data_IF_412280515211
#
_entry.id   IF_412280515211
#
_cell.length_a   1.000
_cell.length_b   1.000
_cell.length_c   1.000
_cell.angle_alpha   90.00
_cell.angle_beta   90.00
_cell.angle_gamma   90.00
#
_symmetry.space_group_name_H-M   'P 1'
#
loop_
_entity.id
_entity.type
_entity.pdbx_description
1 polymer ?
#
# COMPACT_ATOMS: atom_id res chain seq x y z
N UNK A 1 2.63 1.71 36.30
CA UNK A 1 1.94 3.02 36.04
C UNK A 1 2.44 3.26 34.82
N UNK A 2 3.39 2.06 33.92
CA UNK A 2 3.72 2.34 32.50
C UNK A 2 3.00 2.33 31.39
N UNK A 3 2.05 1.34 31.56
CA UNK A 3 1.16 0.78 30.40
C UNK A 3 0.45 1.70 29.47
N UNK A 4 -0.17 2.81 30.29
CA UNK A 4 -1.05 3.41 30.16
C UNK A 4 -0.23 4.79 28.97
N UNK A 5 0.56 5.60 29.26
CA UNK A 5 1.51 6.54 29.03
C UNK A 5 2.15 5.61 28.03
N UNK A 6 2.65 4.63 27.76
CA UNK A 6 3.43 4.37 26.17
C UNK A 6 2.13 4.03 25.55
N UNK A 7 1.47 3.35 26.07
CA UNK A 7 0.08 2.85 25.02
C UNK A 7 -0.67 4.04 24.27
N UNK A 8 -0.66 5.03 25.02
CA UNK A 8 -1.11 6.48 24.69
C UNK A 8 -0.53 7.34 23.35
N UNK A 9 0.89 7.59 23.99
CA UNK A 9 2.12 7.70 22.84
C UNK A 9 2.32 7.12 21.89
N UNK A 10 1.52 5.57 21.60
CA UNK A 10 1.68 5.06 20.31
C UNK A 10 0.64 5.21 19.47
N UNK A 11 -0.19 5.20 20.10
CA UNK A 11 -1.48 5.30 19.74
C UNK A 11 -2.43 6.74 19.73
N UNK A 12 -1.78 7.43 19.55
CA UNK A 12 -2.03 9.10 19.41
C UNK A 12 -3.45 9.06 18.45
N UNK A 13 -2.91 8.61 17.64
CA UNK A 13 -3.96 9.32 16.40
C UNK A 13 -5.25 8.32 16.83
N UNK A 14 -5.63 7.29 17.00
CA UNK A 14 -6.29 6.83 17.63
C UNK A 14 -7.25 7.42 19.05
N UNK A 15 -6.57 7.61 20.14
CA UNK A 15 -6.69 8.40 20.76
C UNK A 15 -7.66 9.69 20.61
N UNK A 16 -6.93 10.66 19.37
CA UNK A 16 -7.30 11.89 18.88
C UNK A 16 -8.67 11.83 18.44
N UNK A 17 -8.78 10.63 17.29
CA UNK A 17 -9.81 9.74 16.30
C UNK A 17 -11.16 10.16 17.36
N UNK A 18 -11.17 9.07 19.22
CA UNK A 18 -12.07 8.65 19.82
C UNK A 18 -12.67 9.96 20.49
N UNK A 19 -11.71 10.51 20.93
CA UNK A 19 -12.18 12.01 21.53
C UNK A 19 -12.66 13.26 20.66
N UNK A 20 -12.59 13.12 19.70
CA UNK A 20 -13.00 14.03 18.00
C UNK A 20 -14.63 13.00 18.32
N UNK A 21 -14.49 11.61 18.07
CA UNK A 21 -15.78 11.29 17.76
C UNK A 21 -16.78 11.50 20.03
N UNK A 22 -16.57 11.66 20.38
CA UNK A 22 -17.06 11.80 21.67
C UNK A 22 -17.19 13.46 22.22
N UNK A 23 -16.87 14.05 21.61
CA UNK A 23 -17.24 15.35 21.05
C UNK A 23 -18.02 15.62 19.84
N UNK A 24 -18.38 15.07 18.99
CA UNK A 24 -19.16 15.31 18.07
C UNK A 24 -20.33 14.60 18.35
N UNK A 25 -20.41 13.05 19.21
CA UNK A 25 -21.49 12.49 19.50
C UNK A 25 -22.15 13.60 20.51
N UNK A 26 -21.66 14.73 21.35
CA UNK A 26 -22.36 15.61 22.29
C UNK A 26 -23.52 16.67 20.96
N UNK A 27 -23.21 16.77 20.07
CA UNK A 27 -23.78 17.58 19.13
C UNK A 27 -24.87 16.74 17.91
N UNK A 28 -24.25 15.62 17.88
CA UNK A 28 -24.98 15.34 17.11
C UNK A 28 -25.07 13.40 18.22
N UNK A 29 -26.81 13.40 18.86
CA UNK A 29 -26.53 11.97 20.15
C UNK A 29 -26.96 10.64 19.02
N UNK A 30 -25.46 10.00 19.58
CA UNK A 30 -26.18 8.55 19.41
C UNK A 30 -27.46 8.10 19.02
N UNK A 31 -27.70 7.56 17.76
CA UNK A 31 -29.22 7.37 17.68
C UNK A 31 -29.03 5.77 16.79
N UNK A 32 -29.80 5.13 15.97
CA UNK A 32 -29.94 3.86 15.74
C UNK A 32 -29.14 3.95 14.10
N UNK A 33 -28.99 4.95 13.56
CA UNK A 33 -28.26 5.46 12.24
C UNK A 33 -27.51 5.40 12.09
N UNK A 34 -26.45 5.13 13.25
CA UNK A 34 -25.13 5.76 12.95
C UNK A 34 -24.32 4.49 12.62
N UNK A 35 -25.18 3.23 13.07
CA UNK A 35 -24.52 2.18 12.56
C UNK A 35 -24.81 1.67 11.02
N UNK A 36 -25.72 2.31 10.20
CA UNK A 36 -25.37 3.09 8.84
C UNK A 36 -24.34 3.91 8.37
N UNK A 37 -23.75 4.62 9.04
CA UNK A 37 -23.11 5.28 8.52
C UNK A 37 -21.53 4.57 8.60
N UNK A 38 -21.24 3.02 8.82
CA UNK A 38 -19.96 2.49 8.79
C UNK A 38 -20.28 1.56 7.14
N UNK A 39 -19.32 1.60 6.52
CA UNK A 39 -19.05 0.32 5.18
C UNK A 39 -18.12 -0.25 5.95
N UNK A 40 -19.33 -0.86 6.50
CA UNK A 40 -18.92 -2.28 7.01
C UNK A 40 -17.86 -3.26 6.04
N UNK A 41 -18.78 -3.17 4.87
CA UNK A 41 -17.57 -3.96 3.75
C UNK A 41 -16.42 -3.44 3.66
N UNK A 42 -16.19 -1.85 3.14
CA UNK A 42 -14.92 -1.40 3.23
C UNK A 42 -14.26 -1.49 4.21
N UNK A 43 -14.46 -1.27 5.60
CA UNK A 43 -14.10 -1.74 7.10
C UNK A 43 -13.18 -3.33 6.86
N UNK A 44 -13.94 -3.87 6.78
CA UNK A 44 -13.38 -5.51 6.85
C UNK A 44 -12.70 -5.65 5.96
N UNK A 45 -12.55 -5.26 4.58
CA UNK A 45 -11.61 -5.42 3.44
C UNK A 45 -10.48 -4.65 3.62
N UNK A 46 -10.35 -3.30 4.33
CA UNK A 46 -9.31 -2.89 4.39
C UNK A 46 -8.70 -4.03 6.08
N UNK A 47 -9.00 -4.78 7.18
CA UNK A 47 -9.02 -5.14 7.91
C UNK A 47 -7.81 -6.34 7.68
N UNK A 48 -8.82 -6.95 7.12
CA UNK A 48 -8.48 -8.15 6.34
C UNK A 48 -6.98 -8.05 5.54
N UNK A 49 -6.64 -7.10 4.35
CA UNK A 49 -5.46 -6.93 3.92
C UNK A 49 -4.50 -6.62 4.80
N UNK A 50 -4.87 -5.65 6.00
CA UNK A 50 -3.83 -5.10 6.41
C UNK A 50 -3.40 -6.00 7.66
N UNK A 51 -4.21 -6.93 7.98
CA UNK A 51 -3.96 -8.24 8.57
C UNK A 51 -3.05 -8.85 8.02
N UNK A 52 -3.44 -9.36 6.75
CA UNK A 52 -2.61 -10.09 5.45
C UNK A 52 -0.72 -9.64 5.52
N UNK A 53 -0.90 -8.19 5.24
CA UNK A 53 -0.08 -7.39 5.61
C UNK A 53 1.27 -7.62 6.58
N UNK A 54 0.48 -8.03 7.52
CA UNK A 54 1.29 -7.71 9.03
C UNK A 54 2.08 -9.33 9.09
N UNK A 55 1.10 -10.23 8.99
CA UNK A 55 1.27 -11.58 8.57
C UNK A 55 2.12 -11.81 7.70
N UNK A 56 2.21 -11.19 5.93
CA UNK A 56 3.56 -11.61 5.53
C UNK A 56 4.86 -10.95 5.74
N UNK A 57 4.52 -9.74 6.85
CA UNK A 57 5.95 -9.29 7.87
C UNK A 57 6.53 -9.95 8.49
N UNK A 58 6.01 -10.84 9.41
CA UNK A 58 6.38 -11.49 10.38
C UNK A 58 7.05 -12.86 9.78
N UNK A 59 6.50 -13.36 8.62
CA UNK A 59 7.76 -14.70 8.09
C UNK A 59 8.42 -14.05 7.38
N UNK A 60 8.68 -12.96 7.34
CA UNK A 60 9.99 -11.88 6.21
C UNK A 60 9.84 -12.53 4.90
N UNK A 61 8.81 -12.16 4.37
CA UNK A 61 8.25 -12.42 3.21
C UNK A 61 8.86 -11.30 2.27
N UNK A 62 8.42 -9.81 2.46
CA UNK A 62 9.32 -8.90 1.87
C UNK A 62 10.60 -8.68 1.89
N UNK A 63 11.11 -9.22 3.35
CA UNK A 63 12.86 -9.40 3.20
C UNK A 63 13.08 -10.10 1.85
N UNK A 64 12.25 -11.73 1.69
CA UNK A 64 12.74 -11.98 0.77
C UNK A 64 12.89 -11.85 -0.72
N UNK A 65 11.90 -11.49 -0.74
CA UNK A 65 11.46 -10.05 -1.96
C UNK A 65 12.34 -8.74 -2.13
N UNK A 66 12.84 -8.42 -0.93
CA UNK A 66 13.86 -7.24 -1.11
C UNK A 66 14.80 -8.22 -1.25
N UNK A 67 16.06 -9.16 -1.33
CA UNK A 67 16.83 -9.71 -1.00
C UNK A 67 16.64 -10.06 -3.32
N UNK A 68 15.59 -10.40 -3.40
CA UNK A 68 15.38 -10.95 -4.57
C UNK A 68 15.63 -9.71 -5.81
N UNK A 69 14.73 -8.11 -5.38
CA UNK A 69 14.82 -7.04 -6.04
C UNK A 69 16.56 -7.03 -6.20
N UNK A 70 16.67 -6.56 -4.76
CA UNK A 70 18.52 -6.13 -4.68
C UNK A 70 19.59 -6.98 -5.58
N UNK A 71 19.19 -8.37 -5.52
CA UNK A 71 20.04 -9.39 -6.49
C UNK A 71 19.98 -8.51 -7.48
N UNK A 72 18.43 -8.60 -8.18
CA UNK A 72 18.06 -8.15 -9.37
C UNK A 72 18.74 -6.95 -10.33
N UNK A 73 18.96 -6.30 -9.17
CA UNK A 73 18.89 -4.66 -9.49
C UNK A 73 20.22 -4.15 -8.23
N UNK A 74 21.28 -4.48 -9.10
CA UNK A 74 22.46 -4.12 -8.53
C UNK A 74 22.90 -2.44 -7.89
N UNK A 75 21.93 -1.77 -8.14
CA UNK A 75 22.34 -0.39 -7.62
C UNK A 75 21.29 -0.23 -7.07
N UNK A 76 21.30 0.90 -5.67
CA UNK A 76 20.37 1.99 -5.43
C UNK A 76 19.21 2.32 -6.05
N UNK A 77 19.61 2.91 -7.00
CA UNK A 77 18.82 3.69 -8.09
C UNK A 77 17.89 2.73 -8.64
N UNK A 78 18.15 1.46 -9.13
CA UNK A 78 17.26 0.63 -10.05
C UNK A 78 16.71 -0.40 -9.15
N UNK A 79 17.41 0.03 -7.80
CA UNK A 79 16.20 -0.91 -6.35
C UNK A 79 14.84 0.06 -6.51
N UNK A 80 15.27 1.75 -6.31
CA UNK A 80 14.43 2.57 -5.90
C UNK A 80 13.45 2.70 -7.44
N UNK A 81 13.84 2.79 -8.23
CA UNK A 81 13.40 2.73 -9.29
C UNK A 81 12.06 1.53 -9.57
N UNK A 82 12.49 0.00 -9.42
CA UNK A 82 11.98 -0.83 -9.36
C UNK A 82 10.56 -0.80 -8.57
N UNK A 83 11.15 -0.30 -6.95
CA UNK A 83 9.88 -0.60 -5.79
C UNK A 83 9.04 0.70 -6.97
N UNK A 84 9.21 2.02 -6.93
CA UNK A 84 8.27 2.87 -7.18
C UNK A 84 7.12 2.84 -8.51
N UNK A 85 8.14 1.90 -9.18
CA UNK A 85 7.10 1.48 -10.80
C UNK A 85 6.76 -0.05 -10.21
N UNK A 86 7.13 -1.00 -9.67
CA UNK A 86 5.96 -2.09 -8.70
C UNK A 86 4.79 -1.07 -8.15
N UNK A 87 4.89 -0.35 -7.10
CA UNK A 87 4.14 0.43 -6.43
C UNK A 87 2.82 1.29 -7.60
N UNK A 88 3.37 2.17 -8.28
CA UNK A 88 2.67 2.54 -9.60
C UNK A 88 2.03 1.60 -10.05
N UNK A 89 2.39 0.44 -10.82
CA UNK A 89 1.83 -0.90 -11.95
C UNK A 89 0.36 -0.72 -10.46
N UNK A 90 1.24 -1.13 -9.67
CA UNK A 90 0.31 -2.36 -8.51
C UNK A 90 -0.49 -1.07 -8.45
N UNK A 91 -1.12 0.04 -8.36
CA UNK A 91 -1.89 0.98 -8.14
C UNK A 91 -2.70 1.15 -9.28
N UNK A 92 -2.58 0.73 -10.64
CA UNK A 92 -3.67 0.65 -11.24
C UNK A 92 -4.42 -0.39 -11.18
N UNK A 93 -4.15 -1.90 -11.06
CA UNK A 93 -4.73 -3.39 -10.33
C UNK A 93 -5.14 -2.84 -9.10
N UNK A 94 -4.73 -2.16 -8.27
CA UNK A 94 -5.83 -2.48 -6.79
C UNK A 94 -5.88 -1.13 -6.62
N UNK A 95 -6.24 -0.94 -5.59
CA UNK A 95 -6.56 0.41 -5.32
C UNK A 95 -5.60 1.12 -4.42
N UNK A 96 -4.96 2.37 -4.37
CA UNK A 96 -4.03 2.81 -3.91
C UNK A 96 -3.05 2.96 -2.27
N UNK A 97 -4.23 2.81 -1.74
CA UNK A 97 -4.06 2.96 -0.42
C UNK A 97 -4.22 1.33 0.23
N UNK A 98 -4.51 0.38 -0.61
CA UNK A 98 -3.50 -1.08 -0.63
C UNK A 98 -2.52 -0.95 -0.67
N UNK A 99 -2.56 -0.64 -2.56
CA UNK A 99 -0.87 -0.75 -3.09
C UNK A 99 0.67 -0.14 -1.81
N UNK A 100 -0.01 0.99 -1.24
CA UNK A 100 0.51 1.61 0.34
C UNK A 100 0.99 0.45 1.04
N UNK A 101 -0.34 0.46 1.33
CA UNK A 101 -0.12 -0.56 2.38
C UNK A 101 0.88 -1.84 2.61
N UNK A 102 1.09 -2.32 1.05
CA UNK A 102 1.74 -3.77 0.10
C UNK A 102 3.05 -3.51 0.40
N UNK A 103 3.40 -2.12 -0.84
CA UNK A 103 4.79 -1.38 -1.00
C UNK A 103 5.35 -0.40 -0.31
N UNK A 104 4.70 -0.33 0.75
CA UNK A 104 5.52 0.56 1.64
C UNK A 104 7.13 0.16 2.50
N UNK A 105 6.12 -1.44 3.29
CA UNK A 105 7.23 -2.11 4.47
C UNK A 105 8.42 -2.58 3.44
N UNK A 106 8.11 -3.11 1.83
CA UNK A 106 9.16 -3.92 1.26
C UNK A 106 10.41 -2.42 0.87
N UNK A 107 10.01 -1.50 0.73
CA UNK A 107 10.67 -0.34 0.26
C UNK A 107 11.88 -0.53 1.60
N UNK A 108 11.07 0.59 2.24
CA UNK A 108 11.89 0.03 4.28
C UNK A 108 12.61 -1.12 4.29
N UNK A 109 12.32 -2.17 3.67
CA UNK A 109 13.16 -3.84 4.13
C UNK A 109 14.42 -3.35 3.10
N UNK A 110 14.17 -2.88 1.45
CA UNK A 110 15.21 -2.98 1.12
C UNK A 110 15.54 -2.05 1.34
N UNK A 111 15.66 -0.40 1.35
CA UNK A 111 16.67 0.52 1.92
C UNK A 111 17.54 0.07 3.24
N UNK A 112 16.68 -0.36 4.40
CA UNK A 112 17.06 -0.63 5.92
C UNK A 112 18.41 -2.15 5.87
N UNK A 113 17.81 -3.36 4.90
CA UNK A 113 18.82 -4.08 4.84
C UNK A 113 20.03 -3.72 3.94
N UNK A 114 20.36 -2.85 3.27
CA UNK A 114 21.50 -2.50 2.56
C UNK A 114 21.91 -1.17 3.36
N UNK A 115 21.89 -0.62 4.21
CA UNK A 115 22.08 0.51 4.98
C UNK A 115 22.06 1.46 4.19
N UNK A 116 20.91 1.99 3.29
CA UNK A 116 20.94 3.11 2.35
C UNK A 116 19.41 4.12 2.90
N UNK A 117 19.61 3.96 4.36
CA UNK A 117 18.26 4.41 5.15
C UNK A 117 18.14 6.02 4.66
N UNK A 118 19.28 6.42 4.36
CA UNK A 118 19.03 8.03 3.95
C UNK A 118 17.77 8.52 2.46
N UNK A 119 18.04 6.89 1.61
CA UNK A 119 17.00 7.56 0.76
C UNK A 119 15.67 7.21 1.28
N UNK A 120 15.50 6.86 2.66
CA UNK A 120 13.69 6.49 2.55
C UNK A 120 13.01 6.83 2.76
N UNK A 121 12.99 8.48 2.87
CA UNK A 121 12.36 9.42 2.79
C UNK A 121 11.93 9.91 1.52
N UNK A 122 12.95 9.56 0.61
CA UNK A 122 12.41 10.07 -0.60
C UNK A 122 11.77 8.63 -1.60
N UNK A 123 11.95 7.40 -1.35
CA UNK A 123 11.86 6.61 -2.07
C UNK A 123 10.53 6.48 -1.37
N UNK A 124 9.53 6.79 -0.13
CA UNK A 124 8.08 6.85 0.32
C UNK A 124 7.45 7.63 -0.12
N UNK A 125 8.46 9.08 -0.34
CA UNK A 125 7.25 10.27 -0.95
C UNK A 125 7.20 9.29 -2.43
N UNK A 126 7.97 9.10 -3.15
CA UNK A 126 8.13 8.89 -4.64
C UNK A 126 6.83 7.58 -4.77
N UNK A 127 7.14 6.46 -3.66
CA UNK A 127 5.93 5.68 -3.87
C UNK A 127 4.37 5.98 -4.08
N UNK A 128 4.26 7.35 -3.24
CA UNK A 128 2.90 7.67 -2.76
C UNK A 128 2.85 8.42 -3.48
N UNK A 129 3.47 9.61 -4.22
CA UNK A 129 3.22 10.20 -5.90
C UNK A 129 2.84 8.64 -7.09
N UNK A 130 3.75 7.83 -6.86
CA UNK A 130 3.50 6.68 -7.77
C UNK A 130 2.15 6.28 -7.96
N UNK A 131 1.66 5.61 -6.44
CA UNK A 131 0.53 5.11 -6.17
C UNK A 131 -0.99 5.96 -6.79
N UNK A 132 -0.53 7.44 -6.46
CA UNK A 132 -1.58 8.10 -6.38
C UNK A 132 -1.67 8.43 -8.02
N UNK A 133 -0.62 8.99 -8.60
CA UNK A 133 -0.76 8.95 -10.06
C UNK A 133 -0.89 7.65 -11.26
N UNK A 134 -0.48 6.37 -10.61
CA UNK A 134 -0.73 5.16 -11.32
C UNK A 134 -2.07 4.60 -11.23
N UNK A 135 -3.01 4.52 -10.32
CA UNK A 135 -4.20 4.72 -10.70
C UNK A 135 -5.08 5.92 -11.53
N UNK A 136 -4.67 6.65 -12.24
CA UNK A 136 -4.97 7.71 -12.75
C UNK A 136 -5.51 7.28 -14.07
N UNK A 137 -4.72 6.23 -14.69
CA UNK A 137 -5.09 5.68 -16.42
C UNK A 137 -6.24 4.78 -16.38
N UNK A 138 -6.73 4.33 -15.30
CA UNK A 138 -7.62 3.00 -15.13
C UNK A 138 -8.97 3.78 -14.57
N UNK A 139 -10.15 3.75 -15.10
CA UNK A 139 -11.17 4.28 -14.20
C UNK A 139 -11.70 3.77 -13.07
N UNK A 140 -11.19 2.42 -12.86
CA UNK A 140 -11.16 2.02 -11.32
C UNK A 140 -10.05 1.90 -10.38
N UNK A 141 -8.21 2.78 -10.60
CA UNK A 141 -7.85 3.32 -9.87
C UNK A 141 -8.09 3.65 -8.98
N UNK A 142 -9.07 5.10 -9.17
CA UNK A 142 -9.39 5.53 -8.18
C UNK A 142 -10.80 6.47 -8.36
N UNK A 143 -11.42 6.42 -6.96
CA UNK A 143 -13.06 6.23 -6.55
C UNK A 143 -13.27 7.69 -7.37
N UNK A 144 -12.59 8.97 -7.84
CA UNK A 144 -12.51 10.05 -8.65
C UNK A 144 -12.95 9.97 -9.60
N UNK A 145 -11.78 9.13 -10.70
CA UNK A 145 -12.15 8.73 -11.41
C UNK A 145 -13.44 8.01 -12.08
N UNK A 146 -13.54 6.51 -10.99
CA UNK A 146 -14.78 6.29 -11.32
C UNK A 146 -15.69 6.85 -11.32
N UNK A 147 -16.26 8.01 -10.02
CA UNK A 147 -17.65 8.65 -10.37
C UNK A 147 -17.66 9.68 -11.52
N UNK A 148 -16.43 10.00 -12.50
CA UNK A 148 -16.10 10.80 -13.87
C UNK A 148 -17.03 10.27 -14.66
N UNK A 149 -16.47 8.99 -15.04
CA UNK A 149 -16.61 7.80 -15.64
C UNK A 149 -18.12 7.09 -15.64
N UNK A 150 -18.56 6.96 -14.47
CA UNK A 150 -20.03 6.51 -14.03
C UNK A 150 -20.90 7.54 -14.84
N UNK A 151 -20.64 8.77 -14.16
CA UNK A 151 -21.71 10.30 -14.00
C UNK A 151 -21.88 10.51 -15.53
N UNK A 152 -20.49 10.88 -16.46
CA UNK A 152 -20.69 11.11 -17.99
C UNK A 152 -20.76 9.72 -18.83
N UNK A 153 -20.84 9.01 -18.39
CA UNK A 153 -20.54 7.62 -18.98
C UNK A 153 -19.91 7.55 -20.52
N UNK A 154 -18.11 7.99 -20.02
CA UNK A 154 -17.48 8.25 -20.58
C UNK A 154 -16.80 7.17 -21.54
N UNK A 155 -16.79 6.71 -22.92
CA UNK A 155 -16.19 5.38 -23.33
C UNK A 155 -15.39 5.28 -22.30
N UNK A 156 -14.24 3.99 -22.17
CA UNK A 156 -13.16 3.25 -22.15
C UNK A 156 -11.63 3.94 -22.47
N UNK A 157 -12.06 4.15 -23.96
CA UNK A 157 -10.59 4.51 -24.94
C UNK A 157 -10.83 6.00 -24.37
N UNK A 158 -11.81 7.03 -24.71
CA UNK A 158 -12.12 8.42 -24.83
C UNK A 158 -11.51 8.79 -23.03
N UNK A 159 -11.70 7.75 -22.15
CA UNK A 159 -11.13 8.12 -20.79
C UNK A 159 -9.89 7.99 -20.91
N UNK A 160 -9.03 7.09 -20.94
CA UNK A 160 -8.11 6.58 -21.19
C UNK A 160 -7.26 7.74 -21.83
N UNK A 161 -7.27 7.57 -23.45
CA UNK A 161 -6.81 8.97 -24.26
C UNK A 161 -6.98 10.29 -23.36
N UNK A 162 -7.76 11.18 -22.58
CA UNK A 162 -7.45 12.05 -21.88
C UNK A 162 -6.82 12.32 -20.81
N UNK A 163 -6.83 10.83 -20.05
CA UNK A 163 -5.70 10.86 -19.01
C UNK A 163 -4.46 10.05 -19.39
N UNK A 164 -4.19 9.67 -20.65
CA UNK A 164 -2.51 9.35 -21.14
C UNK A 164 -1.31 10.37 -21.02
N UNK A 165 -1.72 11.81 -21.67
CA UNK A 165 -1.20 12.72 -21.51
C UNK A 165 -0.47 12.95 -20.16
N UNK A 166 -1.14 13.35 -19.19
CA UNK A 166 -0.95 13.76 -18.03
C UNK A 166 -0.03 12.32 -16.94
N UNK A 167 -0.40 11.28 -17.57
CA UNK A 167 -0.01 9.87 -16.84
C UNK A 167 1.75 9.79 -17.44
N UNK A 168 1.85 9.85 -18.80
CA UNK A 168 3.07 9.68 -19.65
C UNK A 168 3.72 10.93 -19.24
N UNK A 169 3.70 12.30 -18.75
CA UNK A 169 3.98 13.28 -18.19
C UNK A 169 4.19 12.75 -16.47
N UNK A 170 3.91 12.26 -15.97
CA UNK A 170 3.88 12.10 -14.30
C UNK A 170 4.92 10.50 -14.36
N UNK A 171 5.21 9.77 -15.53
CA UNK A 171 6.13 8.44 -15.49
C UNK A 171 7.31 9.21 -15.80
N UNK A 172 7.49 10.00 -16.79
CA UNK A 172 8.74 10.63 -17.13
C UNK A 172 9.38 11.61 -15.95
N UNK A 173 8.25 12.36 -15.44
CA UNK A 173 9.04 13.20 -14.09
C UNK A 173 9.44 12.34 -12.29
N UNK A 174 8.94 10.78 -12.68
CA UNK A 174 9.21 10.28 -11.44
C UNK A 174 10.16 9.51 -11.81
N UNK A 175 10.55 9.16 -13.07
CA UNK A 175 11.77 8.84 -13.67
C UNK A 175 12.87 9.52 -13.65
N UNK A 176 12.88 10.73 -13.91
CA UNK A 176 13.66 11.90 -14.04
C UNK A 176 14.39 12.20 -12.83
N UNK A 177 13.07 12.78 -11.71
CA UNK A 177 13.24 12.51 -10.21
C UNK A 177 14.38 11.46 -9.56
N UNK A 178 13.73 10.22 -9.92
CA UNK A 178 14.72 9.11 -9.25
C UNK A 178 16.24 9.02 -9.63
N UNK A 179 16.49 9.54 -11.11
CA UNK A 179 17.67 9.70 -11.70
C UNK A 179 18.32 10.56 -11.14
N UNK A 180 18.16 11.79 -10.90
CA UNK A 180 18.80 13.10 -10.65
C UNK A 180 19.01 13.31 -8.95
N UNK A 181 17.93 12.84 -8.06
CA UNK A 181 18.08 12.29 -6.32
C UNK A 181 18.55 11.22 -6.07
N UNK A 182 19.05 10.15 -6.81
CA UNK A 182 19.38 9.16 -6.05
C UNK A 182 20.83 8.62 -6.84
N UNK A 183 21.58 8.78 -5.85
CA UNK A 183 23.11 8.22 -6.93
C UNK A 183 23.41 6.65 -7.12
N UNK A 184 23.87 6.67 -7.91
CA UNK A 184 24.30 5.42 -8.53
C UNK A 184 24.96 4.38 -7.27
N UNK A 185 24.52 3.95 -6.54
CA UNK A 185 25.64 3.44 -5.23
C UNK A 185 25.35 1.86 -5.89
N UNK A 186 26.44 0.90 -5.12
CA UNK A 186 26.41 -0.06 -5.14
C UNK A 186 25.74 -0.47 -4.46
N UNK A 187 24.49 -1.83 -4.35
CA UNK A 187 23.75 -2.31 -2.91
C UNK A 187 24.54 -3.18 -2.78
N UNK A 188 24.97 -3.45 -1.11
CA UNK A 188 25.54 -5.05 -0.96
C UNK A 188 25.06 -4.85 0.12
N UNK A 189 24.52 -6.30 0.26
CA UNK A 189 23.28 -6.93 0.98
C UNK A 189 24.47 -7.83 2.02
N UNK A 190 24.19 -7.56 3.60
CA UNK A 190 25.35 -8.52 4.47
C UNK A 190 24.49 -9.53 4.23
N UNK A 191 25.26 -11.00 4.21
CA UNK A 191 25.12 -12.24 3.64
C UNK A 191 24.51 -13.14 4.62
N UNK A 192 23.46 -12.37 5.24
CA UNK A 192 22.86 -13.39 6.89
C UNK A 192 21.61 -14.19 5.52
N UNK A 193 21.56 -15.33 5.56
CA UNK A 193 21.27 -16.43 5.23
C UNK A 193 20.06 -16.75 6.12
N UNK A 194 18.88 -16.02 5.91
CA UNK A 194 17.66 -15.96 6.30
C UNK A 194 16.72 -17.13 5.64
N UNK A 195 16.74 -18.14 6.24
CA UNK A 195 15.75 -19.50 6.01
C UNK A 195 14.70 -19.20 5.46
N UNK A 196 13.94 -18.85 4.87
CA UNK A 196 12.13 -19.25 4.78
C UNK A 196 11.49 -20.21 4.60
N UNK A 197 10.71 -20.33 5.17
CA UNK A 197 9.82 -21.45 6.05
C UNK A 197 8.70 -21.95 4.57
N UNK A 198 9.28 -22.50 3.83
CA UNK A 198 8.28 -22.26 2.59
C UNK A 198 7.25 -22.45 2.48
N UNK A 199 6.55 -23.55 3.59
CA UNK A 199 5.25 -23.70 3.81
C UNK A 199 3.85 -22.75 3.96
N UNK A 200 4.74 -21.93 4.92
CA UNK A 200 4.21 -20.68 5.72
C UNK A 200 3.94 -19.75 4.82
N UNK A 201 4.85 -19.47 4.20
CA UNK A 201 5.06 -18.37 3.17
C UNK A 201 3.72 -18.65 1.65
N UNK A 202 3.20 -20.21 1.40
CA UNK A 202 2.64 -20.25 0.39
C UNK A 202 1.44 -19.86 1.16
N UNK A 203 0.92 -20.04 2.71
CA UNK A 203 0.05 -20.05 3.09
C UNK A 203 -0.28 -18.70 3.02
N UNK A 204 0.56 -17.68 3.32
CA UNK A 204 0.34 -16.32 3.76
C UNK A 204 0.19 -15.97 2.13
N UNK A 205 0.83 -15.82 0.97
CA UNK A 205 1.30 -15.73 -0.06
C UNK A 205 -0.49 -16.02 -0.95
N UNK A 206 -1.33 -17.03 -0.22
CA UNK A 206 -2.66 -17.88 -0.97
C UNK A 206 -3.66 -16.86 0.07
N UNK A 207 -3.28 -17.01 1.42
CA UNK A 207 -3.97 -15.39 2.16
C UNK A 207 -4.10 -14.54 1.57
N UNK A 208 -3.12 -14.10 0.88
CA UNK A 208 -2.96 -12.28 0.34
C UNK A 208 -3.66 -12.26 -1.13
N UNK A 209 -3.65 -14.02 -1.74
CA UNK A 209 -4.33 -13.56 -3.06
C UNK A 209 -5.75 -13.48 -2.61
N UNK A 210 -5.72 -14.46 -1.53
CA UNK A 210 -7.48 -14.32 -0.85
C UNK A 210 -7.95 -13.05 -0.75
N UNK A 211 -7.34 -12.15 0.04
CA UNK A 211 -7.41 -11.02 0.31
C UNK A 211 -7.56 -9.76 -0.71
N UNK A 212 -6.52 -10.36 -2.04
CA UNK A 212 -6.89 -9.72 -3.24
C UNK A 212 -8.11 -10.22 -3.83
N UNK A 213 -8.48 -11.16 -3.87
CA UNK A 213 -9.81 -11.48 -4.48
C UNK A 213 -10.98 -11.35 -3.88
N UNK A 214 -10.98 -10.94 -2.21
CA UNK A 214 -12.04 -10.07 -1.72
C UNK A 214 -11.99 -8.81 -1.87
N UNK A 215 -10.80 -7.89 -2.17
CA UNK A 215 -10.73 -6.41 -2.71
C UNK A 215 -11.60 -6.53 -4.00
N UNK A 216 -10.76 -7.11 -4.70
CA UNK A 216 -11.43 -7.46 -6.15
C UNK A 216 -13.00 -7.37 -6.14
N UNK A 217 -14.01 -7.88 -5.41
CA UNK A 217 -15.40 -8.46 -5.26
C UNK A 217 -15.68 -9.43 -5.60
N UNK A 218 -14.30 -10.55 -5.68
CA UNK A 218 -14.46 -11.89 -6.39
C UNK A 218 -15.12 -12.33 -5.41
N UNK A 219 -15.06 -12.45 -3.85
CA UNK A 219 -15.46 -13.09 -2.55
C UNK A 219 -15.62 -12.26 -1.84
N UNK A 220 -16.90 -12.71 -1.15
CA UNK A 220 -17.81 -11.96 0.12
C UNK A 220 -16.45 -11.90 0.77
N UNK A 221 -17.47 -10.46 1.73
CA UNK A 221 -16.09 -10.34 2.80
C UNK A 221 -16.07 -10.75 3.92
N UNK A 222 -17.11 -11.90 4.02
CA UNK A 222 -17.42 -12.18 5.64
C UNK A 222 -16.62 -13.48 5.50
N UNK A 223 -16.01 -14.06 4.54
CA UNK A 223 -14.95 -14.93 4.30
C UNK A 223 -13.21 -14.50 4.56
N UNK A 224 -13.18 -13.81 4.14
CA UNK A 224 -12.16 -12.81 5.10
C UNK A 224 -11.96 -12.67 6.26
N UNK A 225 -12.88 -12.11 7.12
CA UNK A 225 -12.85 -12.33 8.67
C UNK A 225 -12.81 -13.54 9.57
N UNK A 226 -13.48 -14.73 8.75
CA UNK A 226 -12.84 -15.56 9.40
C UNK A 226 -11.97 -16.81 9.15
N UNK A 227 -11.34 -16.03 7.97
CA UNK A 227 -10.21 -17.12 7.46
C UNK A 227 -8.69 -16.09 7.63
N UNK A 228 -8.56 -14.99 7.97
CA UNK A 228 -7.60 -14.08 8.55
C UNK A 228 -8.02 -13.66 9.78
N UNK A 229 -8.01 -13.86 10.74
CA UNK A 229 -7.89 -13.16 12.03
C UNK A 229 -7.00 -12.25 12.33
#
# INVERSE_FOLDING_TARGET
MSNARGFAKKNAVMLIAFAAALITSLFVPVDKEYIGYFDFKTLSCLFCVLAVVCALKDINFFFVIARKIVHFFKTARMSILALVYITFIGSMLIANDMALLTFLPLGFLVLSSTGKQKYMAFTFIMQNIAANLGGMLTPFGNPQNLYLYTKFNIPNGEFMGIMAPPFILSVVLITLCCIIFVKNEPLMISNEKIELNGKRTALYLALFALAIAIVFRGIPYWIGLIIIP
#
